data_IF_147855335898
#
_entry.id   IF_147855335898
#
_cell.length_a   1.000
_cell.length_b   1.000
_cell.length_c   1.000
_cell.angle_alpha   90.00
_cell.angle_beta   90.00
_cell.angle_gamma   90.00
#
_symmetry.space_group_name_H-M   'P 1'
#
loop_
_entity.id
_entity.type
_entity.pdbx_description
1 polymer ?
#
# COMPACT_ATOMS: atom_id res chain seq x y z
N UNK A 1 18.43 -29.71 16.36
CA UNK A 1 17.97 -30.12 15.06
C UNK A 1 16.67 -29.08 15.10
N UNK A 2 16.91 -27.98 15.34
CA UNK A 2 15.07 -27.26 15.19
C UNK A 2 14.67 -27.00 13.55
N UNK A 3 13.53 -27.50 13.94
CA UNK A 3 12.11 -27.65 12.95
C UNK A 3 11.79 -26.42 12.10
N UNK A 4 12.94 -26.05 11.31
CA UNK A 4 12.61 -24.49 10.90
C UNK A 4 11.52 -24.37 9.97
N UNK A 5 10.26 -24.84 10.72
CA UNK A 5 8.70 -24.64 9.80
C UNK A 5 8.76 -23.49 8.64
N UNK A 6 9.21 -23.56 8.12
CA UNK A 6 8.66 -22.40 6.63
C UNK A 6 7.59 -22.13 6.91
N UNK A 7 7.76 -20.64 7.23
CA UNK A 7 6.02 -20.13 7.51
C UNK A 7 5.90 -20.45 5.79
N UNK A 8 4.91 -20.79 5.44
CA UNK A 8 4.17 -21.13 4.10
C UNK A 8 3.17 -20.31 4.04
N UNK A 9 4.06 -18.92 3.80
CA UNK A 9 3.25 -17.48 3.68
C UNK A 9 2.51 -17.72 2.68
N UNK A 10 1.32 -16.97 2.06
CA UNK A 10 0.79 -16.80 0.55
C UNK A 10 1.90 -16.73 -0.34
N UNK A 11 2.28 -17.39 -1.43
CA UNK A 11 3.06 -17.29 -2.23
C UNK A 11 1.95 -17.18 -3.83
N UNK A 12 2.70 -15.81 -4.37
CA UNK A 12 1.35 -15.53 -5.64
C UNK A 12 2.44 -15.64 -6.73
N UNK A 13 2.91 -16.04 -7.42
CA UNK A 13 4.17 -16.27 -8.33
C UNK A 13 4.01 -15.21 -8.93
N UNK A 14 2.77 -14.57 -9.74
CA UNK A 14 2.59 -13.27 -10.47
C UNK A 14 2.61 -12.01 -9.45
N UNK A 15 2.64 -11.95 -8.50
CA UNK A 15 2.71 -10.51 -7.58
C UNK A 15 4.57 -10.93 -7.69
N UNK A 16 4.84 -11.77 -7.10
CA UNK A 16 6.20 -12.18 -7.20
C UNK A 16 7.38 -11.76 -8.53
N UNK A 17 6.76 -12.24 -9.36
CA UNK A 17 7.21 -12.02 -11.13
C UNK A 17 6.97 -10.33 -11.48
N UNK A 18 5.72 -9.39 -10.76
CA UNK A 18 5.47 -8.03 -10.55
C UNK A 18 6.39 -7.32 -10.18
N UNK A 19 6.84 -7.78 -9.17
CA UNK A 19 7.45 -6.80 -7.90
C UNK A 19 9.21 -7.00 -8.30
N UNK A 20 9.63 -7.92 -9.15
CA UNK A 20 11.09 -8.15 -9.76
C UNK A 20 11.07 -7.72 -11.18
N UNK A 21 10.04 -7.66 -12.17
CA UNK A 21 10.14 -7.29 -13.15
C UNK A 21 9.58 -6.17 -13.89
N UNK A 22 8.83 -5.53 -12.82
CA UNK A 22 8.03 -4.25 -13.56
C UNK A 22 8.43 -3.30 -12.79
N UNK A 23 8.21 -2.98 -11.01
CA UNK A 23 8.47 -1.73 -10.19
C UNK A 23 9.11 -2.77 -9.05
N UNK A 24 10.16 -1.83 -8.25
CA UNK A 24 10.61 -2.36 -6.65
C UNK A 24 9.51 -2.44 -5.78
N UNK A 25 9.31 -3.33 -4.62
CA UNK A 25 8.88 -2.72 -3.76
C UNK A 25 8.71 -1.10 -3.33
N UNK A 26 9.71 -1.09 -2.92
CA UNK A 26 10.22 0.54 -2.55
C UNK A 26 9.37 1.49 -3.72
N UNK A 27 9.59 1.34 -4.70
CA UNK A 27 9.37 2.34 -5.74
C UNK A 27 7.71 2.26 -5.51
N UNK A 28 7.18 0.75 -5.77
CA UNK A 28 5.35 0.70 -5.60
C UNK A 28 4.71 1.32 -4.06
N UNK A 29 5.72 1.26 -3.16
CA UNK A 29 5.08 2.09 -1.55
C UNK A 29 5.34 3.01 -2.06
N UNK A 30 6.13 3.99 -3.03
CA UNK A 30 6.24 5.34 -3.20
C UNK A 30 5.10 5.75 -4.07
N UNK A 31 4.44 4.94 -4.73
CA UNK A 31 3.53 5.49 -5.37
C UNK A 31 2.30 5.31 -4.73
N UNK A 32 2.27 4.03 -4.04
CA UNK A 32 1.11 3.94 -3.22
C UNK A 32 0.59 5.04 -2.50
N UNK A 33 1.86 5.71 -1.84
CA UNK A 33 1.77 6.51 -0.48
C UNK A 33 1.12 8.05 -1.45
N UNK A 34 1.87 8.04 -2.30
CA UNK A 34 1.20 9.39 -3.76
C UNK A 34 0.02 9.59 -3.53
N UNK A 35 -0.85 8.01 -3.94
CA UNK A 35 -1.77 8.36 -4.80
C UNK A 35 -2.94 8.38 -3.47
N UNK A 36 -2.54 7.97 -1.90
CA UNK A 36 -3.18 7.73 -1.00
C UNK A 36 -3.06 9.86 -0.95
N UNK A 37 -2.15 10.46 -0.74
CA UNK A 37 -2.02 11.37 0.19
C UNK A 37 -2.94 12.47 -1.37
N UNK A 38 -2.53 11.99 -2.35
CA UNK A 38 -3.77 12.56 -3.62
C UNK A 38 -5.76 12.55 -3.45
N UNK A 39 -5.97 10.73 -2.88
CA UNK A 39 -7.07 10.84 -2.54
C UNK A 39 -7.59 11.41 -1.25
N UNK A 40 -6.90 11.93 -0.03
CA UNK A 40 -6.89 12.40 1.05
C UNK A 40 -7.10 13.84 0.61
N UNK A 41 -6.56 14.16 0.23
CA UNK A 41 -6.63 15.50 -0.49
C UNK A 41 -7.73 16.03 -1.11
N UNK A 42 -8.16 15.00 -2.20
CA UNK A 42 -9.83 15.08 -2.75
C UNK A 42 -10.67 15.34 -2.15
N UNK A 43 -10.65 14.51 -1.20
CA UNK A 43 -11.71 14.50 0.14
C UNK A 43 -11.81 15.77 0.73
N UNK A 44 -10.44 16.26 0.92
CA UNK A 44 -10.41 17.16 1.68
C UNK A 44 -10.76 18.79 1.60
N UNK A 45 -10.75 18.85 -0.10
CA UNK A 45 -10.90 20.09 -1.13
C UNK A 45 -12.64 19.90 -0.67
N UNK A 46 -13.00 19.26 -0.32
CA UNK A 46 -14.65 19.76 -0.05
C UNK A 46 -15.37 20.80 -1.18
N UNK A 47 -16.11 20.34 -2.27
CA UNK A 47 -17.02 20.26 -2.79
C UNK A 47 -17.76 19.21 -2.89
N UNK A 48 -18.23 18.84 -2.06
CA UNK A 48 -19.39 17.66 -1.70
C UNK A 48 -20.19 17.25 -2.75
N UNK A 49 -20.49 18.07 -3.67
CA UNK A 49 -21.20 18.33 -4.54
C UNK A 49 -20.72 17.75 -6.01
N UNK A 50 -19.00 18.22 -6.19
CA UNK A 50 -18.41 17.81 -7.28
C UNK A 50 -16.84 16.91 -6.99
N UNK A 51 -17.19 15.71 -5.74
CA UNK A 51 -16.25 15.17 -5.24
C UNK A 51 -16.77 14.00 -6.31
N UNK A 52 -15.76 13.42 -7.31
CA UNK A 52 -16.62 11.71 -8.09
C UNK A 52 -16.18 10.89 -7.01
N UNK A 53 -15.58 10.77 -5.40
CA UNK A 53 -14.77 10.19 -4.94
C UNK A 53 -15.97 9.46 -4.07
N UNK A 54 -16.61 8.48 -3.44
CA UNK A 54 -17.19 8.11 -2.64
C UNK A 54 -16.58 8.06 -1.46
N UNK A 55 -17.01 8.66 -0.35
CA UNK A 55 -16.38 9.13 1.21
C UNK A 55 -15.81 7.92 1.73
N UNK A 56 -17.01 6.77 1.81
CA UNK A 56 -16.57 5.49 2.39
C UNK A 56 -15.95 4.35 1.74
N UNK A 57 -15.68 4.34 0.47
CA UNK A 57 -14.23 3.47 -0.71
C UNK A 57 -13.15 4.88 -0.12
N UNK A 58 -13.29 5.69 0.18
CA UNK A 58 -12.33 6.44 0.42
C UNK A 58 -11.53 6.07 1.91
N UNK A 59 -12.28 5.93 2.44
CA UNK A 59 -12.01 5.74 3.96
C UNK A 59 -11.20 4.40 3.85
N UNK A 60 -11.76 2.91 3.74
CA UNK A 60 -11.24 1.83 3.12
C UNK A 60 -10.57 1.91 2.54
N UNK A 61 -9.77 1.98 1.13
CA UNK A 61 -8.95 2.22 0.41
C UNK A 61 -7.85 3.43 0.84
N UNK A 62 -8.14 4.30 1.56
CA UNK A 62 -6.85 5.00 2.44
C UNK A 62 -6.21 3.86 3.32
N UNK A 63 -7.11 3.16 4.18
CA UNK A 63 -6.26 2.36 5.23
C UNK A 63 -5.53 1.37 4.33
N UNK A 64 -6.11 0.46 3.45
CA UNK A 64 -5.35 -0.87 2.92
C UNK A 64 -4.16 -0.33 2.04
N UNK A 65 -4.33 0.86 1.02
CA UNK A 65 -3.12 1.65 0.26
C UNK A 65 -1.89 2.02 1.62
N UNK A 66 -2.01 2.39 2.82
CA UNK A 66 -1.61 2.40 3.39
C UNK A 66 -0.59 1.79 4.04
N UNK A 67 -1.71 0.59 4.50
CA UNK A 67 -0.92 -1.02 5.12
C UNK A 67 -0.42 -1.54 3.88
N UNK A 68 -0.54 -1.76 2.66
CA UNK A 68 0.20 -2.32 1.72
C UNK A 68 1.53 -1.66 1.59
N UNK A 69 1.74 -0.46 1.30
CA UNK A 69 2.76 1.09 1.72
C UNK A 69 3.64 0.53 2.77
N UNK A 70 2.95 0.27 3.65
CA UNK A 70 4.01 0.15 5.24
C UNK A 70 4.16 -1.43 5.00
N UNK A 71 3.95 -2.52 4.37
CA UNK A 71 4.37 -3.39 4.06
C UNK A 71 5.50 -3.77 2.91
N UNK A 72 5.73 -2.91 1.94
CA UNK A 72 6.53 -3.19 1.05
C UNK A 72 7.86 -2.18 1.76
N UNK A 73 7.50 -1.05 2.10
CA UNK A 73 8.78 -0.02 2.59
C UNK A 73 8.17 0.05 3.86
N UNK A 74 8.51 -0.03 5.02
CA UNK A 74 8.26 0.37 6.37
C UNK A 74 8.93 1.76 6.24
N UNK A 75 8.11 2.58 6.34
CA UNK A 75 8.78 4.46 6.52
C UNK A 75 9.32 4.68 8.18
N UNK A 76 9.24 3.70 8.87
CA UNK A 76 10.37 3.34 10.41
C UNK A 76 10.66 2.14 10.59
N UNK A 77 12.23 1.70 9.77
CA UNK A 77 13.03 0.91 10.58
C UNK A 77 13.07 1.97 12.45
N UNK A 78 12.86 1.57 12.69
CA UNK A 78 13.18 2.58 14.14
C UNK A 78 14.52 1.54 14.05
N UNK A 79 15.68 2.72 14.05
CA UNK A 79 16.89 2.71 14.38
C UNK A 79 17.07 1.87 15.99
N UNK A 80 17.60 0.61 16.21
CA UNK A 80 18.06 0.20 17.87
C UNK A 80 18.22 1.33 18.91
#
# INVERSE_FOLDING_TARGET
MANEKAQVGYTNPKLNDFLDTVISEQSLATHLRRINYILSLTIMRLDETKNPINPEWAENGFFWINELAEILDPVLEKED
#
